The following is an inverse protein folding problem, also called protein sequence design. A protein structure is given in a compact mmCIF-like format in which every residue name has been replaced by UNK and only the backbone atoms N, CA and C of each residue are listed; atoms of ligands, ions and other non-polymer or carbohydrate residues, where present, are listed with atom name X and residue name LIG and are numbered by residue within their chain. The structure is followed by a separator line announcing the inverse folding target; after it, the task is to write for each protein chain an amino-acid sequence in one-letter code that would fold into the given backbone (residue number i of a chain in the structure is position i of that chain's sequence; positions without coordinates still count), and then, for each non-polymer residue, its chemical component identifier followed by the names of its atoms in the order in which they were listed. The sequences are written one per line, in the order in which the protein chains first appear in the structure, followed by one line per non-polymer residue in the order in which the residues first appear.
data_IF_512040451019
#
_entry.id   IF_512040451019
#
_cell.length_a   1.000
_cell.length_b   1.000
_cell.length_c   1.000
_cell.angle_alpha   90.00
_cell.angle_beta   90.00
_cell.angle_gamma   90.00
#
_symmetry.space_group_name_H-M   'P 1'
#
loop_
_entity.id
_entity.type
_entity.pdbx_description
1 polymer ?
#
# COMPACT_ATOMS: atom_id res chain seq x y z
N UNK A 1 -5.47 8.95 4.50
CA UNK A 1 -4.38 9.83 3.73
C UNK A 1 -3.51 11.25 4.96
N UNK A 2 -2.60 10.68 4.78
CA UNK A 2 -1.67 11.81 5.32
C UNK A 2 -1.46 13.12 4.23
N UNK A 3 -2.27 14.03 4.28
CA UNK A 3 -2.42 15.12 3.00
C UNK A 3 -1.01 15.88 3.31
N UNK A 4 -0.26 15.19 1.82
CA UNK A 4 1.01 15.38 1.84
C UNK A 4 1.01 16.77 1.24
N UNK A 5 -0.06 17.49 0.78
CA UNK A 5 -0.61 18.71 0.31
C UNK A 5 0.66 19.97 0.55
N UNK A 6 1.17 19.80 -0.10
CA UNK A 6 2.63 21.80 0.11
C UNK A 6 2.05 22.50 -1.52
N UNK A 7 2.60 23.18 -1.28
CA UNK A 7 2.81 24.08 -2.75
C UNK A 7 3.91 23.75 -3.26
N UNK A 8 4.02 23.23 -4.58
CA UNK A 8 5.42 22.75 -5.11
C UNK A 8 6.25 23.79 -5.52
N UNK A 9 5.62 25.28 -5.97
CA UNK A 9 6.60 26.28 -5.96
C UNK A 9 6.88 27.51 -4.88
N UNK A 10 6.70 26.25 -3.66
CA UNK A 10 7.11 27.12 -2.02
C UNK A 10 8.06 25.89 -1.84
N UNK A 11 9.61 26.39 -2.26
CA UNK A 11 10.87 25.44 -1.64
C UNK A 11 10.98 25.29 -0.57
N UNK A 12 10.67 26.38 0.51
CA UNK A 12 10.61 26.38 1.83
C UNK A 12 9.19 25.03 2.80
N UNK A 13 8.41 25.40 1.98
CA UNK A 13 7.16 24.67 2.65
C UNK A 13 7.33 22.77 2.11
N UNK A 14 8.47 23.08 0.55
CA UNK A 14 8.80 21.30 0.56
C UNK A 14 10.10 21.21 1.94
N UNK A 15 10.92 21.72 1.65
CA UNK A 15 11.89 21.68 3.28
C UNK A 15 11.05 20.74 4.15
N UNK A 16 10.41 21.90 4.68
CA UNK A 16 9.57 21.48 6.01
C UNK A 16 9.56 20.36 6.10
N UNK A 17 8.77 20.25 4.54
CA UNK A 17 7.39 18.52 4.51
C UNK A 17 9.15 17.90 4.94
N UNK A 18 9.93 17.79 3.90
CA UNK A 18 11.63 16.87 4.22
C UNK A 18 11.41 16.34 5.33
N UNK A 19 12.08 17.17 6.52
CA UNK A 19 12.29 17.56 7.45
C UNK A 19 11.07 16.78 8.99
N UNK A 20 9.93 17.27 8.54
CA UNK A 20 8.66 16.45 9.47
C UNK A 20 8.68 14.97 8.88
N UNK A 21 8.89 14.62 7.77
CA UNK A 21 8.59 12.93 7.72
C UNK A 21 9.87 12.81 7.85
N UNK A 22 10.86 13.33 7.62
CA UNK A 22 12.30 11.98 8.19
C UNK A 22 12.45 12.26 9.89
N UNK A 23 12.09 13.55 10.17
CA UNK A 23 11.93 13.40 12.07
C UNK A 23 11.21 12.49 12.72
N UNK A 24 9.69 11.66 11.61
CA UNK A 24 9.00 11.13 12.20
C UNK A 24 8.81 9.67 11.27
N UNK A 25 9.61 9.34 10.60
CA UNK A 25 9.68 8.38 9.63
C UNK A 25 9.10 6.82 10.10
N UNK A 26 9.20 6.46 11.54
CA UNK A 26 8.75 5.64 12.16
C UNK A 26 7.12 5.57 12.40
N UNK A 27 6.66 6.76 12.74
CA UNK A 27 5.03 7.17 13.09
C UNK A 27 4.59 6.90 11.61
N UNK A 28 4.99 7.73 10.63
CA UNK A 28 4.91 8.00 9.04
C UNK A 28 4.83 6.85 8.62
N UNK A 29 5.71 5.61 8.64
CA UNK A 29 5.51 4.43 8.00
C UNK A 29 4.46 3.19 8.80
N UNK A 30 4.55 3.58 10.06
CA UNK A 30 2.84 2.70 10.91
C UNK A 30 2.34 2.97 10.09
N UNK A 31 1.74 4.50 10.05
CA UNK A 31 0.65 4.74 9.55
C UNK A 31 0.21 4.60 7.99
N UNK A 32 1.07 3.72 7.12
CA UNK A 32 1.39 4.21 5.84
C UNK A 32 0.72 2.46 5.89
N UNK A 33 1.38 1.66 6.42
CA UNK A 33 1.19 0.35 6.29
C UNK A 33 -0.79 0.42 7.05
N UNK A 34 -0.59 0.44 8.01
CA UNK A 34 -2.12 0.32 8.32
C UNK A 34 -3.12 0.77 8.02
N UNK A 35 -2.83 1.66 6.33
CA UNK A 35 -3.90 2.56 6.17
C UNK A 35 -4.03 1.65 4.92
N UNK A 36 -2.79 0.94 4.23
CA UNK A 36 -2.89 0.01 3.07
C UNK A 36 -3.56 -0.81 3.40
N UNK A 37 -3.55 -1.50 4.81
CA UNK A 37 -4.40 -2.89 5.42
C UNK A 37 -5.84 -2.63 5.43
N UNK A 38 -6.05 -1.67 5.78
CA UNK A 38 -7.28 -1.10 6.06
C UNK A 38 -8.45 -0.88 4.87
N UNK A 39 -7.35 0.12 3.93
CA UNK A 39 -8.02 -0.24 2.37
C UNK A 39 -8.38 -1.61 1.72
N UNK A 40 -7.10 -2.27 1.60
CA UNK A 40 -6.97 -3.62 1.01
C UNK A 40 -7.71 -4.50 1.97
N UNK A 41 -8.02 -4.46 2.90
CA UNK A 41 -8.69 -6.02 4.21
C UNK A 41 -9.33 -6.79 3.37
N UNK A 42 -10.18 -6.58 2.46
CA UNK A 42 -11.05 -7.45 1.71
C UNK A 42 -10.77 -8.15 0.31
N UNK A 43 -9.60 -7.61 0.01
CA UNK A 43 -8.98 -8.49 -1.32
C UNK A 43 -8.39 -9.28 -0.98
N UNK A 44 -8.67 -9.89 -2.39
CA UNK A 44 -8.12 -11.77 -2.47
C UNK A 44 -6.64 -12.36 -1.42
N UNK A 45 -5.84 -11.27 -2.25
CA UNK A 45 -4.09 -11.80 -1.41
C UNK A 45 -4.70 -11.16 0.06
N UNK A 46 -4.51 -9.93 0.16
CA UNK A 46 -4.74 -9.99 1.80
C UNK A 46 -5.86 -10.80 2.67
N UNK A 47 -7.22 -10.96 2.31
CA UNK A 47 -7.77 -11.55 3.04
C UNK A 47 -7.15 -13.60 3.27
N UNK A 48 -6.37 -13.48 2.27
CA UNK A 48 -5.82 -15.14 2.58
C UNK A 48 -5.07 -15.03 3.56
N UNK A 49 -4.35 -14.28 4.20
CA UNK A 49 -3.13 -14.40 5.10
C UNK A 49 -3.82 -13.43 6.78
N UNK A 50 -4.51 -12.72 6.21
CA UNK A 50 -4.71 -11.80 7.46
C UNK A 50 -6.25 -11.55 7.97
N UNK A 51 -7.47 -12.81 7.08
CA UNK A 51 -8.64 -12.60 7.02
C UNK A 51 -9.24 -11.58 7.56
N UNK A 52 -8.87 -9.99 6.88
CA UNK A 52 -9.55 -8.66 7.03
C UNK A 52 -8.69 -8.36 8.60
N UNK A 53 -7.99 -8.64 9.08
CA UNK A 53 -7.34 -8.45 10.07
C UNK A 53 -6.26 -7.16 9.92
N UNK A 54 -6.23 -6.14 10.05
CA UNK A 54 -5.55 -4.79 9.64
C UNK A 54 -4.01 -4.48 11.02
N UNK A 55 -3.49 -5.66 11.50
CA UNK A 55 -2.88 -5.29 12.59
C UNK A 55 -1.27 -5.58 12.14
N UNK A 56 -0.41 -4.73 12.30
CA UNK A 56 1.20 -4.85 11.64
C UNK A 56 1.97 -5.69 12.25
N UNK A 57 1.55 -6.29 13.08
CA UNK A 57 2.67 -7.20 13.98
C UNK A 57 2.18 -8.80 13.01
N UNK A 58 0.87 -8.73 13.25
CA UNK A 58 0.10 -10.18 12.03
C UNK A 58 0.71 -9.77 10.82
N UNK A 59 0.81 -8.55 9.91
CA UNK A 59 1.53 -8.56 9.09
C UNK A 59 2.58 -9.13 8.49
N UNK A 60 3.52 -8.30 9.76
CA UNK A 60 4.66 -9.27 9.83
C UNK A 60 5.03 -10.63 9.84
N UNK A 61 3.86 -11.48 10.62
CA UNK A 61 4.29 -12.94 10.96
C UNK A 61 3.48 -13.79 9.86
N UNK A 62 2.66 -13.36 9.30
CA UNK A 62 1.89 -14.22 8.20
C UNK A 62 1.40 -13.89 6.81
N UNK A 63 2.44 -12.52 6.47
CA UNK A 63 2.04 -11.70 4.70
C UNK A 63 3.85 -12.77 4.65
N UNK A 64 3.89 -13.80 3.83
CA UNK A 64 5.13 -13.88 2.94
C UNK A 64 5.82 -12.92 2.33
N UNK A 65 6.99 -12.94 2.61
CA UNK A 65 8.15 -12.17 1.67
C UNK A 65 7.81 -12.69 0.26
N UNK A 66 7.57 -12.00 -0.73
CA UNK A 66 7.79 -12.10 -2.53
C UNK A 66 8.37 -12.08 -3.30
N UNK A 67 8.46 -12.24 -4.45
CA UNK A 67 9.72 -12.28 -4.98
C UNK A 67 8.08 -11.76 -6.35
N UNK A 68 8.46 -11.27 -7.69
CA UNK A 68 7.63 -11.20 -9.07
C UNK A 68 6.68 -12.18 -9.22
N UNK A 69 7.56 -13.75 -9.38
CA UNK A 69 6.64 -14.82 -9.70
C UNK A 69 5.21 -15.38 -8.71
N UNK A 70 5.69 -14.88 -7.21
CA UNK A 70 4.96 -15.54 -6.25
C UNK A 70 4.07 -13.80 -6.29
N UNK A 71 3.62 -13.11 -7.02
CA UNK A 71 2.43 -12.19 -7.47
C UNK A 71 2.00 -12.65 -8.97
N UNK A 72 2.47 -12.64 -10.06
CA UNK A 72 2.33 -12.73 -11.31
C UNK A 72 0.89 -13.38 -11.20
N UNK A 73 0.64 -14.57 -10.90
CA UNK A 73 -0.73 -15.25 -10.85
C UNK A 73 -1.88 -13.96 -11.09
N UNK A 74 -2.05 -12.96 -9.97
CA UNK A 74 -2.97 -12.61 -9.81
C UNK A 74 -2.77 -11.52 -10.80
N UNK A 75 -1.85 -11.07 -11.25
CA UNK A 75 -1.18 -9.54 -12.55
C UNK A 75 -1.94 -10.29 -13.72
N UNK A 76 -1.64 -11.82 -13.62
CA UNK A 76 -1.98 -12.13 -14.93
C UNK A 76 -3.68 -12.15 -15.38
N UNK A 77 -4.24 -12.42 -14.09
CA UNK A 77 -5.81 -12.48 -13.85
C UNK A 77 -6.06 -10.87 -14.19
N UNK A 78 -5.73 -9.54 -13.12
CA UNK A 78 -6.17 -8.63 -13.48
C UNK A 78 -6.18 -8.08 -15.03
N UNK A 79 -5.01 -8.78 -15.65
CA UNK A 79 -4.43 -8.69 -17.45
C UNK A 79 -5.62 -8.90 -17.82
N UNK A 80 -6.28 -10.08 -17.62
CA UNK A 80 -7.61 -10.95 -18.35
C UNK A 80 -8.89 -10.12 -18.26
N UNK A 81 -9.07 -8.91 -17.42
CA UNK A 81 -9.61 -8.22 -17.39
C UNK A 81 -10.47 -8.57 -15.96
N UNK A 82 -10.31 -9.82 -14.81
CA UNK A 82 -10.62 -9.64 -13.35
C UNK A 82 -10.62 -8.17 -12.61
N UNK A 83 -10.76 -8.14 -11.44
CA UNK A 83 -11.30 -7.23 -10.90
C UNK A 83 -10.01 -6.76 -10.34
N UNK A 84 -9.83 -5.44 -10.23
CA UNK A 84 -8.29 -4.89 -9.21
C UNK A 84 -8.17 -5.39 -7.73
N UNK A 85 -9.75 -6.20 -7.02
CA UNK A 85 -9.70 -6.61 -5.83
C UNK A 85 -9.37 -7.84 -5.50
N UNK A 86 -8.22 -8.41 -6.55
CA UNK A 86 -7.55 -9.30 -6.26
C UNK A 86 -5.96 -9.04 -5.80
N UNK A 87 -5.93 -7.67 -5.76
CA UNK A 87 -4.23 -6.74 -4.80
C UNK A 87 -4.93 -5.80 -4.33
N UNK A 88 -5.57 -4.91 -4.95
CA UNK A 88 -5.85 -3.39 -4.64
C UNK A 88 -8.10 -3.71 -4.40
N UNK A 89 -8.30 -2.50 -3.72
CA UNK A 89 -9.64 -1.84 -3.73
C UNK A 89 -9.95 -0.42 -4.53
N UNK A 90 -8.75 -0.25 -4.66
CA UNK A 90 -8.79 0.40 -6.08
C UNK A 90 -8.73 -0.04 -7.00
N UNK A 91 -9.63 0.41 -7.99
CA UNK A 91 -9.19 -0.12 -9.82
C UNK A 91 -7.83 0.19 -9.84
N UNK A 92 -7.37 -0.89 -10.68
CA UNK A 92 -5.96 -0.64 -11.67
C UNK A 92 -6.04 0.01 -12.90
N UNK A 93 -5.32 1.10 -12.91
CA UNK A 93 -5.62 1.67 -14.39
C UNK A 93 -4.60 1.52 -15.11
N UNK A 94 -3.44 1.30 -14.91
CA UNK A 94 -2.23 0.59 -16.03
C UNK A 94 -1.52 -0.30 -15.33
N UNK A 95 -0.64 -0.87 -16.43
CA UNK A 95 0.42 -2.21 -15.51
C UNK A 95 1.21 -1.26 -16.57
N UNK A 96 2.24 -0.78 -15.43
CA UNK A 96 3.64 -0.49 -15.58
C UNK A 96 4.48 -1.33 -16.52
N UNK A 97 5.26 -1.14 -17.65
CA UNK A 97 5.91 -2.40 -18.32
C UNK A 97 7.45 -1.78 -18.44
#
# INVERSE_FOLDING_TARGET
MMDLRFDSQDDKAGLQLIEELTASAKKVQKQVLVEILTRNAETEYLQRFLSGQCDVDLFKEKVPLVNYEGIKPYIDRIAKGEPSHLLSAEPISELLT
#
